data_IF_890996871453
#
_entry.id   IF_890996871453
#
_cell.length_a   1.000
_cell.length_b   1.000
_cell.length_c   1.000
_cell.angle_alpha   90.00
_cell.angle_beta   90.00
_cell.angle_gamma   90.00
#
_symmetry.space_group_name_H-M   'P 1'
#
loop_
_entity.id
_entity.type
_entity.pdbx_description
1 polymer ?
#
# COMPACT_ATOMS: atom_id res chain seq x y z
N UNK A 1 1.33 27.71 -10.13
CA UNK A 1 0.44 26.34 -9.67
C UNK A 1 0.02 26.80 -8.47
N UNK A 2 -0.96 27.54 -7.72
CA UNK A 2 -1.66 27.47 -6.54
C UNK A 2 -1.79 26.77 -6.02
N UNK A 3 -1.86 25.37 -5.33
CA UNK A 3 -2.78 24.50 -4.71
C UNK A 3 -3.76 24.73 -3.75
N UNK A 4 -4.53 25.59 -4.34
CA UNK A 4 -5.68 26.11 -3.01
C UNK A 4 -6.35 24.85 -2.44
N UNK A 5 -6.57 24.70 -1.52
CA UNK A 5 -7.68 23.50 -0.57
C UNK A 5 -9.25 23.93 -1.26
N UNK A 6 -9.22 24.23 -2.45
CA UNK A 6 -10.92 24.49 -2.84
C UNK A 6 -11.64 23.15 -2.81
N UNK A 7 -13.04 22.97 -2.11
CA UNK A 7 -13.64 22.09 -1.81
C UNK A 7 -14.32 22.14 -3.13
N UNK A 8 -14.39 20.81 -3.22
CA UNK A 8 -15.90 20.54 -4.46
C UNK A 8 -16.34 21.40 -5.71
N UNK A 9 -15.38 21.42 -6.41
CA UNK A 9 -15.49 22.47 -7.98
C UNK A 9 -15.91 21.52 -8.57
N UNK A 10 -17.44 21.91 -8.69
CA UNK A 10 -18.26 20.56 -10.04
C UNK A 10 -17.61 21.15 -11.30
N UNK A 11 -16.98 20.30 -12.21
CA UNK A 11 -15.89 20.50 -13.26
C UNK A 11 -17.08 19.19 -14.61
N UNK A 12 -17.54 20.15 -15.52
CA UNK A 12 -18.23 20.12 -16.63
C UNK A 12 -17.19 19.83 -17.07
N UNK A 13 -16.90 17.84 -17.60
CA UNK A 13 -15.87 17.82 -18.11
C UNK A 13 -16.92 16.63 -19.58
N UNK A 14 -16.46 17.65 -21.12
CA UNK A 14 -17.06 16.96 -22.05
C UNK A 14 -16.18 16.12 -23.11
N UNK A 15 -16.07 15.02 -23.75
CA UNK A 15 -15.52 14.32 -24.45
C UNK A 15 -16.38 13.79 -25.59
N UNK A 16 -15.76 13.83 -26.61
CA UNK A 16 -16.36 13.46 -27.94
C UNK A 16 -17.96 13.79 -28.32
N UNK A 17 -18.46 15.28 -27.58
CA UNK A 17 -19.97 15.46 -27.28
C UNK A 17 -20.53 14.43 -25.84
N UNK A 18 -19.74 13.77 -25.61
CA UNK A 18 -20.92 13.10 -24.46
C UNK A 18 -20.31 14.12 -22.81
N UNK A 19 -20.97 14.13 -21.85
CA UNK A 19 -20.86 14.53 -20.29
C UNK A 19 -20.05 13.33 -20.02
N UNK A 20 -19.12 13.60 -19.29
CA UNK A 20 -18.40 12.67 -18.81
C UNK A 20 -18.86 12.93 -17.06
N UNK A 21 -19.45 11.98 -16.40
CA UNK A 21 -20.26 11.81 -14.91
C UNK A 21 -18.56 12.16 -14.12
N UNK A 22 -19.03 13.32 -13.17
CA UNK A 22 -18.07 13.13 -11.88
C UNK A 22 -18.59 12.44 -10.58
N UNK A 23 -17.65 11.86 -10.52
CA UNK A 23 -17.93 10.85 -8.98
C UNK A 23 -16.94 11.08 -8.24
N UNK A 24 -17.12 10.68 -6.86
CA UNK A 24 -16.39 11.07 -5.75
C UNK A 24 -14.83 9.83 -5.56
N UNK A 25 -15.66 8.54 -6.17
CA UNK A 25 -14.22 7.76 -6.15
C UNK A 25 -15.08 6.45 -6.97
N UNK A 26 -13.85 6.03 -7.92
CA UNK A 26 -13.79 5.07 -8.70
C UNK A 26 -12.52 3.85 -8.84
N UNK A 27 -13.07 2.87 -9.60
CA UNK A 27 -12.30 1.72 -9.52
C UNK A 27 -11.63 1.38 -10.83
N UNK A 28 -10.20 1.78 -10.83
CA UNK A 28 -9.58 1.51 -12.31
C UNK A 28 -8.55 1.03 -12.30
N UNK A 29 -8.79 -0.01 -13.32
CA UNK A 29 -7.61 -1.31 -13.48
C UNK A 29 -7.08 -2.24 -11.70
N UNK A 30 -8.19 -2.16 -11.35
CA UNK A 30 -8.51 -2.80 -9.94
C UNK A 30 -8.23 -1.97 -8.79
N UNK A 31 -7.66 -0.90 -9.05
CA UNK A 31 -7.39 0.18 -7.89
C UNK A 31 -7.97 0.86 -7.45
N UNK A 32 -8.32 1.49 -6.29
CA UNK A 32 -9.47 2.92 -5.90
C UNK A 32 -8.85 3.96 -5.97
N UNK A 33 -9.38 4.79 -6.86
CA UNK A 33 -8.63 6.25 -7.37
C UNK A 33 -10.50 7.30 -6.16
N UNK A 34 -9.87 8.10 -5.64
CA UNK A 34 -10.53 8.86 -4.69
C UNK A 34 -10.26 10.01 -4.85
N UNK A 35 -11.45 11.28 -4.99
CA UNK A 35 -11.76 12.52 -5.06
C UNK A 35 -10.04 13.35 -4.39
N UNK A 36 -10.51 13.21 -3.00
CA UNK A 36 -9.42 13.23 -1.86
C UNK A 36 -8.09 12.99 -1.58
N UNK A 37 -7.81 11.92 -2.74
CA UNK A 37 -6.39 11.52 -2.66
C UNK A 37 -6.05 10.42 -1.70
N UNK A 38 -7.34 10.01 -0.75
CA UNK A 38 -7.25 9.19 0.25
C UNK A 38 -7.16 8.03 -0.14
N UNK A 39 -6.02 7.07 0.09
CA UNK A 39 -5.65 5.63 -0.35
C UNK A 39 -6.00 4.89 0.97
N UNK A 40 -6.63 5.31 1.83
CA UNK A 40 -7.26 4.45 3.16
C UNK A 40 -8.27 2.90 2.34
N UNK A 41 -9.41 3.58 1.45
CA UNK A 41 -10.03 3.09 1.24
C UNK A 41 -9.28 1.54 -0.18
N UNK A 42 -8.33 1.92 -0.91
CA UNK A 42 -7.38 1.13 -1.49
C UNK A 42 -6.93 0.05 -0.55
N UNK A 43 -6.38 0.62 0.46
CA UNK A 43 -5.12 -0.29 1.77
C UNK A 43 -6.28 -0.94 2.30
N UNK A 44 -7.45 -0.50 2.69
CA UNK A 44 -8.54 -1.41 3.39
C UNK A 44 -9.22 -2.89 2.09
N UNK A 45 -9.40 -2.23 1.01
CA UNK A 45 -10.01 -3.06 0.10
C UNK A 45 -8.79 -4.27 -0.50
N UNK A 46 -7.36 -3.87 -0.46
CA UNK A 46 -6.36 -4.94 -0.47
C UNK A 46 -6.13 -5.91 0.67
N UNK A 47 -6.05 -5.35 1.63
CA UNK A 47 -6.24 -6.05 2.98
C UNK A 47 -7.53 -7.02 3.02
N UNK A 48 -8.77 -6.73 2.74
CA UNK A 48 -9.97 -7.82 2.41
C UNK A 48 -9.63 -8.49 1.53
N UNK A 49 -9.38 -8.40 0.15
CA UNK A 49 -8.44 -9.37 -0.80
C UNK A 49 -7.77 -10.19 -0.16
N UNK A 50 -6.48 -9.62 -0.05
CA UNK A 50 -5.79 -10.62 0.90
C UNK A 50 -6.03 -11.69 1.55
N UNK A 51 -6.94 -10.97 2.96
CA UNK A 51 -7.62 -11.49 3.60
C UNK A 51 -8.87 -12.68 3.11
N UNK A 52 -9.26 -12.39 2.10
CA UNK A 52 -10.17 -13.71 1.67
C UNK A 52 -9.81 -14.53 0.72
N UNK A 53 -8.55 -14.22 0.39
CA UNK A 53 -7.30 -14.74 -0.42
C UNK A 53 -6.57 -15.94 0.61
N UNK A 54 -6.27 -15.77 1.82
CA UNK A 54 -5.93 -16.47 2.89
C UNK A 54 -6.73 -17.77 3.58
N UNK A 55 -7.88 -16.75 3.31
CA UNK A 55 -9.05 -17.63 3.97
C UNK A 55 -9.54 -18.93 3.02
N UNK A 56 -9.70 -18.79 1.73
CA UNK A 56 -9.70 -19.99 0.66
C UNK A 56 -8.14 -21.16 0.31
N UNK A 57 -7.12 -20.55 0.94
CA UNK A 57 -5.81 -21.26 0.69
C UNK A 57 -5.78 -21.67 2.28
N UNK A 58 -6.23 -21.54 3.13
CA UNK A 58 -6.38 -21.77 4.96
C UNK A 58 -5.92 -23.13 5.41
N UNK A 59 -6.04 -23.87 4.16
CA UNK A 59 -5.98 -25.34 4.32
C UNK A 59 -4.45 -25.97 4.49
N UNK A 60 -3.95 -24.76 3.18
CA UNK A 60 -2.07 -24.68 3.06
C UNK A 60 -1.79 -23.96 4.17
N UNK A 61 -2.23 -22.89 4.72
CA UNK A 61 -1.41 -22.27 5.73
C UNK A 61 -1.38 -22.76 7.39
N UNK A 62 -2.70 -23.75 7.08
CA UNK A 62 -2.91 -23.99 8.41
C UNK A 62 -2.51 -25.35 8.94
N UNK A 63 -1.90 -26.06 7.77
CA UNK A 63 -1.61 -27.75 7.86
C UNK A 63 -0.68 -28.09 8.63
N UNK A 64 -0.83 -29.11 9.81
CA UNK A 64 0.30 -29.07 10.92
C UNK A 64 0.97 -29.92 9.65
N UNK A 65 1.48 -30.84 8.98
CA UNK A 65 1.95 -32.29 8.44
C UNK A 65 2.85 -31.30 7.60
N UNK A 66 3.15 -29.70 7.31
CA UNK A 66 3.49 -28.89 6.65
C UNK A 66 4.56 -28.11 7.24
N UNK A 67 5.56 -28.07 7.04
CA UNK A 67 6.69 -27.99 7.93
C UNK A 67 6.34 -25.88 8.11
N UNK A 68 6.49 -25.30 9.19
CA UNK A 68 5.93 -23.90 9.37
C UNK A 68 7.17 -23.01 8.30
N UNK A 69 8.18 -23.21 8.11
CA UNK A 69 8.85 -22.51 6.92
C UNK A 69 8.32 -22.58 5.44
N UNK A 70 8.17 -23.32 5.29
CA UNK A 70 7.50 -23.09 3.65
C UNK A 70 6.10 -23.06 4.04
N UNK A 71 5.16 -22.91 4.95
CA UNK A 71 4.01 -22.20 4.84
C UNK A 71 4.21 -20.72 4.96
N UNK A 72 5.22 -20.21 5.59
CA UNK A 72 4.97 -18.29 5.69
C UNK A 72 5.86 -18.45 4.54
N UNK A 73 7.08 -19.27 3.84
CA UNK A 73 7.13 -19.08 2.45
C UNK A 73 5.90 -18.78 1.49
N UNK A 74 5.28 -19.86 1.30
CA UNK A 74 4.05 -19.52 0.47
C UNK A 74 3.15 -18.21 1.06
N UNK A 75 3.03 -18.51 2.04
CA UNK A 75 1.93 -16.90 2.40
C UNK A 75 2.79 -15.90 2.06
N UNK A 76 4.04 -15.81 1.83
CA UNK A 76 5.00 -14.22 1.46
C UNK A 76 4.68 -14.04 -0.28
N UNK A 77 4.77 -15.41 -0.75
CA UNK A 77 4.66 -15.59 -2.24
C UNK A 77 3.44 -15.19 -2.74
N UNK A 78 1.90 -15.55 -2.17
CA UNK A 78 1.00 -15.22 -2.57
C UNK A 78 0.11 -14.09 -1.68
N UNK A 79 0.01 -14.03 -0.77
CA UNK A 79 -0.84 -13.15 0.47
C UNK A 79 -0.13 -12.12 0.35
N UNK A 80 0.98 -11.68 0.66
CA UNK A 80 1.93 -10.09 0.53
C UNK A 80 2.02 -9.81 -0.92
N UNK A 81 1.89 -10.97 -1.95
CA UNK A 81 1.63 -10.00 -3.22
C UNK A 81 0.79 -9.50 -3.82
N UNK A 82 -0.34 -10.28 -3.31
CA UNK A 82 -2.07 -9.93 -3.23
C UNK A 82 -2.22 -8.39 -2.44
N UNK A 83 -1.70 -8.39 -1.11
CA UNK A 83 -1.95 -7.32 -0.16
C UNK A 83 -1.60 -6.20 -0.82
N UNK A 84 0.52 -6.17 -1.40
CA UNK A 84 1.13 -5.17 -1.59
C UNK A 84 0.90 -4.73 -3.24
N UNK A 85 0.31 -5.66 -3.98
CA UNK A 85 -0.34 -4.98 -5.49
C UNK A 85 0.01 -3.29 -5.24
N UNK A 86 0.42 -2.59 -6.48
CA UNK A 86 0.75 -1.38 -6.39
C UNK A 86 0.38 -0.29 -5.12
N UNK A 87 1.18 -1.18 -4.48
CA UNK A 87 2.11 -0.25 -3.34
C UNK A 87 2.93 0.70 -3.37
N UNK A 88 4.22 0.96 -3.97
CA UNK A 88 4.29 1.45 -5.17
C UNK A 88 3.72 3.54 -5.23
N UNK A 89 2.51 3.32 -5.40
CA UNK A 89 1.69 4.76 -5.83
C UNK A 89 0.98 4.74 -4.44
N UNK A 90 1.30 4.32 -2.96
CA UNK A 90 0.64 4.79 -2.37
C UNK A 90 1.95 5.76 -0.93
N UNK A 91 0.81 6.73 -0.54
CA UNK A 91 1.54 7.59 0.12
C UNK A 91 0.60 6.82 1.24
N UNK A 92 1.72 6.08 2.16
CA UNK A 92 1.13 5.45 3.34
C UNK A 92 1.30 6.58 5.11
N UNK A 93 -0.10 6.90 5.30
CA UNK A 93 -0.04 7.50 6.73
C UNK A 93 -0.11 6.26 7.90
N UNK A 94 0.39 6.65 9.27
CA UNK A 94 0.92 6.40 10.12
C UNK A 94 -0.44 5.08 10.39
N UNK A 95 -1.53 5.47 10.62
CA UNK A 95 -2.81 4.99 10.96
C UNK A 95 -3.04 3.79 9.93
N UNK A 96 -2.53 3.21 8.58
CA UNK A 96 -2.62 3.04 7.32
C UNK A 96 -1.56 2.05 7.27
N UNK A 97 -0.48 2.00 7.90
CA UNK A 97 0.49 1.16 8.36
C UNK A 97 0.57 0.36 9.46
N UNK A 98 -0.59 0.65 10.00
CA UNK A 98 -0.61 0.28 11.32
C UNK A 98 -1.81 -1.19 11.06
N UNK A 99 -2.79 -0.93 10.15
CA UNK A 99 -3.73 -1.83 10.03
C UNK A 99 -3.04 -3.32 8.93
N UNK A 100 -2.05 -3.08 8.29
CA UNK A 100 -1.15 -3.59 7.79
C UNK A 100 -0.15 -4.49 8.42
N UNK A 101 0.34 -3.89 9.58
CA UNK A 101 1.14 -4.97 10.51
C UNK A 101 -0.17 -5.51 11.21
N UNK A 102 -1.14 -4.86 11.64
CA UNK A 102 -2.62 -6.02 12.41
C UNK A 102 -2.62 -7.24 11.11
N UNK A 103 -2.58 -6.66 9.92
CA UNK A 103 -3.43 -8.24 8.94
C UNK A 103 -2.11 -8.96 9.38
N UNK A 104 -0.77 -8.48 9.13
CA UNK A 104 0.21 -9.50 8.90
C UNK A 104 0.41 -10.61 10.42
N UNK A 105 0.09 -9.46 11.49
CA UNK A 105 -0.25 -10.32 13.18
C UNK A 105 -1.36 -11.34 13.18
N UNK A 106 -2.31 -10.69 12.07
CA UNK A 106 -3.73 -11.60 12.05
C UNK A 106 -3.21 -13.12 11.23
N UNK A 107 -2.28 -12.84 10.58
CA UNK A 107 -2.23 -13.96 9.63
C UNK A 107 -1.31 -14.99 9.87
N UNK A 108 -0.06 -14.40 10.89
CA UNK A 108 0.82 -15.56 11.31
C UNK A 108 -0.24 -16.31 12.84
N UNK A 109 -0.32 -15.32 13.41
CA UNK A 109 -1.17 -16.09 14.47
C UNK A 109 -2.21 -17.51 13.71
N UNK A 110 -3.22 -17.20 12.78
CA UNK A 110 -3.68 -17.79 12.35
C UNK A 110 -2.85 -19.26 11.46
N UNK A 111 -1.42 -18.85 10.83
CA UNK A 111 -0.71 -20.32 10.52
C UNK A 111 -0.14 -20.82 11.91
N UNK A 112 0.02 -20.21 13.23
CA UNK A 112 0.78 -20.96 14.17
C UNK A 112 -0.60 -21.39 14.62
N UNK A 113 -1.86 -21.54 14.77
CA UNK A 113 -3.03 -21.55 15.64
C UNK A 113 -2.72 -21.08 16.80
N UNK A 114 -2.77 -19.96 16.84
CA UNK A 114 -2.24 -19.03 18.77
C UNK A 114 -3.87 -18.80 18.54
N UNK A 115 -3.93 -19.15 20.13
CA UNK A 115 -5.68 -18.56 20.36
C UNK A 115 -5.66 -17.32 21.28
N UNK A 116 -7.01 -16.65 21.07
CA UNK A 116 -6.66 -15.87 22.19
C UNK A 116 -6.93 -15.65 23.27
N UNK A 117 -7.25 -17.29 24.03
CA UNK A 117 -6.63 -17.50 25.06
C UNK A 117 -5.42 -17.72 25.77
N UNK A 118 -4.49 -17.38 24.73
CA UNK A 118 -2.81 -17.95 25.19
C UNK A 118 -1.96 -16.34 25.22
N UNK A 119 -3.20 -15.33 25.18
CA UNK A 119 -2.36 -14.09 25.68
C UNK A 119 -1.09 -13.96 24.89
N UNK A 120 -0.62 -14.27 23.43
CA UNK A 120 0.68 -14.29 23.30
C UNK A 120 0.50 -12.63 22.83
N UNK A 121 1.71 -12.18 22.81
CA UNK A 121 2.70 -10.86 22.37
C UNK A 121 2.81 -10.43 21.09
N UNK A 122 2.93 -9.62 20.28
CA UNK A 122 3.20 -9.74 19.29
C UNK A 122 4.60 -10.24 18.65
N UNK A 123 5.25 -9.87 20.17
CA UNK A 123 6.68 -9.93 19.97
C UNK A 123 6.69 -11.71 19.71
N UNK A 124 6.36 -12.10 21.05
CA UNK A 124 6.41 -13.61 21.09
C UNK A 124 6.09 -14.17 19.53
N UNK A 125 4.53 -14.00 18.97
CA UNK A 125 4.52 -14.61 17.79
C UNK A 125 5.99 -13.95 16.65
N UNK A 126 6.17 -12.68 16.51
CA UNK A 126 7.65 -13.17 15.59
C UNK A 126 8.64 -13.49 15.98
N UNK A 127 8.83 -13.90 17.52
CA UNK A 127 10.30 -14.71 17.92
C UNK A 127 9.71 -16.12 17.56
N UNK A 128 8.51 -16.61 17.68
CA UNK A 128 8.53 -18.18 17.36
C UNK A 128 8.61 -18.60 16.15
N UNK A 129 8.44 -17.13 15.04
CA UNK A 129 8.70 -17.45 13.71
C UNK A 129 10.16 -16.96 13.43
N UNK A 130 10.89 -16.89 14.25
CA UNK A 130 12.30 -16.12 13.80
C UNK A 130 12.50 -15.26 13.01
N UNK A 131 11.40 -14.32 13.00
CA UNK A 131 11.23 -13.15 12.18
C UNK A 131 10.91 -12.14 12.68
N UNK A 132 10.91 -10.77 11.81
CA UNK A 132 10.71 -9.46 12.04
C UNK A 132 9.42 -9.01 11.74
N UNK A 133 8.80 -7.93 11.42
CA UNK A 133 7.51 -7.55 10.51
C UNK A 133 8.49 -7.39 9.52
N UNK A 134 7.33 -8.18 8.51
CA UNK A 134 8.02 -8.01 7.30
C UNK A 134 7.49 -7.05 6.27
N UNK A 135 6.24 -6.43 6.62
CA UNK A 135 5.40 -5.04 5.77
C UNK A 135 6.10 -4.12 5.62
N UNK A 136 6.67 -3.76 6.92
CA UNK A 136 7.52 -2.39 6.54
C UNK A 136 8.89 -2.77 5.62
N UNK A 137 9.84 -4.27 5.77
CA UNK A 137 10.95 -4.10 5.17
C UNK A 137 10.38 -4.27 3.89
N UNK A 138 9.44 -5.28 3.20
CA UNK A 138 8.99 -5.32 1.90
C UNK A 138 8.62 -3.60 1.39
N UNK A 139 8.13 -3.01 1.88
CA UNK A 139 7.09 -2.26 1.21
C UNK A 139 8.78 -0.46 1.06
N UNK A 140 9.86 -0.33 2.39
CA UNK A 140 10.81 -0.07 2.08
C UNK A 140 11.73 -0.34 0.71
N UNK A 141 11.47 -1.96 0.36
CA UNK A 141 12.30 -2.27 -0.60
C UNK A 141 11.72 -2.03 -1.59
N UNK A 142 10.52 -2.37 -2.04
CA UNK A 142 9.53 -1.89 -3.49
C UNK A 142 9.68 -0.71 -3.65
N UNK A 143 10.13 0.53 -2.30
CA UNK A 143 9.77 1.62 -2.76
C UNK A 143 11.08 2.25 -3.18
N UNK A 144 12.10 1.33 -2.46
CA UNK A 144 13.73 1.51 -3.24
C UNK A 144 13.78 1.55 -4.66
N UNK A 145 13.23 -0.33 -5.04
CA UNK A 145 13.30 -0.28 -6.64
C UNK A 145 12.86 0.60 -7.29
N UNK A 146 11.51 0.88 -7.22
CA UNK A 146 10.93 1.86 -7.96
C UNK A 146 11.12 2.81 -8.60
N UNK A 147 11.61 3.55 -7.26
CA UNK A 147 13.04 4.69 -7.17
C UNK A 147 13.77 4.76 -8.09
N UNK A 148 14.54 3.74 -7.99
CA UNK A 148 15.80 3.00 -8.71
C UNK A 148 15.32 2.47 -10.54
N UNK A 149 14.10 2.35 -10.46
CA UNK A 149 13.71 2.17 -11.94
C UNK A 149 13.38 3.35 -12.40
N UNK A 150 12.80 4.43 -11.83
CA UNK A 150 12.57 5.88 -12.00
C UNK A 150 13.87 6.46 -12.61
N UNK A 151 14.77 6.62 -11.63
CA UNK A 151 15.78 7.36 -11.91
C UNK A 151 16.50 6.16 -13.66
N UNK A 152 16.74 5.03 -13.21
CA UNK A 152 17.36 4.68 -14.51
C UNK A 152 16.46 4.73 -15.82
N UNK A 153 14.57 4.79 -16.06
CA UNK A 153 14.15 4.54 -17.08
C UNK A 153 14.23 5.96 -17.93
N UNK A 154 14.71 5.57 -19.19
CA UNK A 154 14.05 7.15 -20.03
C UNK A 154 12.29 7.33 -20.44
N UNK A 155 11.72 6.32 -20.18
CA UNK A 155 9.74 6.15 -19.96
C UNK A 155 9.78 6.73 -18.60
N UNK A 156 10.09 6.87 -17.61
CA UNK A 156 9.86 7.85 -16.44
C UNK A 156 10.27 9.07 -16.27
N UNK A 157 10.36 9.68 -17.55
CA UNK A 157 11.56 10.88 -17.72
C UNK A 157 10.61 12.20 -16.73
N UNK A 158 9.00 11.71 -16.92
CA UNK A 158 7.97 12.93 -15.88
C UNK A 158 8.26 12.85 -15.27
N UNK A 159 7.98 11.28 -14.33
CA UNK A 159 7.87 11.52 -12.65
C UNK A 159 9.78 11.46 -12.33
N UNK A 160 10.05 11.42 -12.76
CA UNK A 160 12.04 11.64 -12.71
C UNK A 160 11.75 13.04 -12.84
N UNK A 161 11.40 14.33 -13.28
CA UNK A 161 11.59 15.19 -13.55
C UNK A 161 11.08 15.56 -12.06
N UNK A 162 9.63 15.60 -11.65
CA UNK A 162 8.81 15.94 -10.58
C UNK A 162 9.37 15.44 -9.36
N UNK A 163 9.92 14.06 -9.20
CA UNK A 163 11.43 13.91 -7.78
C UNK A 163 12.23 14.85 -7.94
N UNK A 164 13.16 15.08 -9.21
CA UNK A 164 14.17 15.93 -8.98
C UNK A 164 14.04 17.22 -8.60
N UNK A 165 12.97 17.76 -8.82
CA UNK A 165 11.85 19.01 -8.92
C UNK A 165 12.45 20.45 -10.06
N UNK A 166 12.82 19.40 -10.81
CA UNK A 166 13.06 19.99 -12.09
C UNK A 166 12.03 20.14 -12.62
N UNK A 167 11.02 21.27 -12.31
CA UNK A 167 10.10 22.02 -13.34
C UNK A 167 10.56 22.87 -13.90
N UNK A 168 10.10 23.04 -15.40
CA UNK A 168 11.00 24.10 -16.47
C UNK A 168 9.90 25.58 -14.95
N UNK A 169 10.59 26.14 -14.74
CA UNK A 169 9.98 27.72 -14.16
C UNK A 169 11.71 27.90 -13.14
N UNK A 170 11.36 29.17 -12.58
CA UNK A 170 11.86 30.20 -11.99
C UNK A 170 11.24 29.71 -10.29
N UNK A 171 11.59 29.30 -9.55
CA UNK A 171 10.95 29.41 -7.93
C UNK A 171 10.95 30.66 -7.65
N UNK A 172 9.38 30.46 -7.12
CA UNK A 172 9.76 32.54 -6.16
C UNK A 172 10.80 32.54 -4.99
N UNK A 173 11.16 33.32 -4.36
CA UNK A 173 12.06 34.10 -3.77
C UNK A 173 11.12 33.30 -2.26
N UNK A 174 11.47 31.97 -1.73
CA UNK A 174 10.62 32.08 -0.18
C UNK A 174 10.57 32.93 0.79
N UNK A 175 9.16 32.92 1.68
CA UNK A 175 9.10 34.03 2.25
C UNK A 175 10.63 34.00 3.44
N UNK A 176 10.85 35.66 3.15
CA UNK A 176 11.71 36.00 4.40
C UNK A 176 12.11 35.52 5.95
N UNK A 177 12.86 35.00 6.29
CA UNK A 177 12.70 34.79 8.26
C UNK A 177 12.13 36.01 8.76
N UNK A 178 11.65 36.09 9.46
CA UNK A 178 11.84 37.62 10.00
C UNK A 178 13.08 37.19 11.34
N UNK A 179 14.06 38.31 10.83
CA UNK A 179 14.81 37.98 12.15
C UNK A 179 14.21 38.72 13.62
#
# INVERSE_FOLDING_TARGET
MEFTKAQNIKVKLVLDNTEIEQISSYKYLGAWITEDTDQTKEIRCRIEIARSTFNRMRKLFCNRDIYISLRIRIFLCYIFSTLLYGFEAWTLEKSNFKNLEAFEMWCYRRILKISWMDRKTNEQVLEQLGKQCEVLNSIKIRKLEFLGHIMRGKKYELLRNIMQGKIKGRRSVGRRKIS
#
